data_IF_317842217946
#
_entry.id   IF_317842217946
#
_cell.length_a   1.000
_cell.length_b   1.000
_cell.length_c   1.000
_cell.angle_alpha   90.00
_cell.angle_beta   90.00
_cell.angle_gamma   90.00
#
_symmetry.space_group_name_H-M   'P 1'
#
loop_
_entity.id
_entity.type
_entity.pdbx_description
1 polymer ?
#
# COMPACT_ATOMS: atom_id res chain seq x y z
N UNK A 1 -20.17 12.39 -16.73
CA UNK A 1 -18.16 12.54 -16.36
C UNK A 1 -18.63 12.04 -14.47
N UNK A 2 -18.19 11.60 -14.10
CA UNK A 2 -18.05 11.08 -12.47
C UNK A 2 -17.14 11.88 -11.95
N UNK A 3 -17.35 12.41 -10.65
CA UNK A 3 -16.44 13.37 -10.23
C UNK A 3 -15.85 12.34 -9.04
N UNK A 4 -14.57 12.35 -8.98
CA UNK A 4 -13.67 11.95 -7.66
C UNK A 4 -14.26 12.72 -6.43
N UNK A 5 -13.93 11.29 -5.44
CA UNK A 5 -14.28 11.86 -4.27
C UNK A 5 -13.71 12.99 -3.80
N UNK A 6 -14.66 13.51 -2.62
CA UNK A 6 -14.27 14.96 -1.97
C UNK A 6 -13.75 16.30 -2.95
N UNK A 7 -14.20 15.99 -4.09
CA UNK A 7 -13.89 16.93 -5.39
C UNK A 7 -15.35 17.63 -5.32
N UNK A 8 -15.27 19.09 -5.39
CA UNK A 8 -16.67 20.07 -5.87
C UNK A 8 -15.68 20.72 -6.57
N UNK A 9 -17.14 21.18 -7.53
CA UNK A 9 -16.84 21.97 -9.04
C UNK A 9 -17.32 23.43 -8.85
N UNK A 10 -16.56 24.78 -9.11
CA UNK A 10 -17.22 25.61 -9.11
C UNK A 10 -17.09 26.50 -10.31
N UNK A 11 -18.09 27.04 -10.27
CA UNK A 11 -17.76 28.23 -11.99
C UNK A 11 -17.83 29.12 -11.67
N UNK A 12 -16.37 29.63 -12.34
CA UNK A 12 -15.51 30.67 -11.98
C UNK A 12 -16.42 31.99 -12.50
N UNK A 13 -16.14 33.43 -12.64
CA UNK A 13 -16.80 34.33 -13.23
C UNK A 13 -16.41 35.10 -14.48
N UNK A 14 -15.62 34.11 -14.83
CA UNK A 14 -15.36 33.81 -16.80
C UNK A 14 -15.70 32.88 -17.73
N UNK A 15 -16.69 31.94 -16.74
CA UNK A 15 -17.63 30.98 -17.16
C UNK A 15 -16.41 28.89 -17.23
N UNK A 16 -15.71 29.93 -16.73
CA UNK A 16 -15.09 28.02 -16.78
C UNK A 16 -14.44 27.34 -15.12
N UNK A 17 -14.72 26.25 -15.49
CA UNK A 17 -15.20 25.26 -14.13
C UNK A 17 -13.93 25.18 -13.58
N UNK A 18 -13.79 25.53 -12.50
CA UNK A 18 -12.93 25.04 -11.46
C UNK A 18 -13.42 23.81 -10.36
N UNK A 19 -12.35 23.32 -10.09
CA UNK A 19 -12.26 21.67 -9.46
C UNK A 19 -11.50 22.25 -8.26
N UNK A 20 -12.03 22.29 -6.62
CA UNK A 20 -11.32 22.03 -5.29
C UNK A 20 -11.48 20.42 -4.82
N UNK A 21 -10.27 20.40 -3.91
CA UNK A 21 -10.42 19.15 -2.96
C UNK A 21 -10.93 19.54 -1.90
N UNK A 22 -12.07 19.01 -1.43
CA UNK A 22 -12.94 19.50 -0.55
C UNK A 22 -13.15 18.41 0.82
N UNK A 23 -12.01 18.21 1.80
CA UNK A 23 -12.64 17.49 2.78
C UNK A 23 -13.53 18.03 4.00
N UNK A 24 -14.75 16.72 4.00
CA UNK A 24 -15.68 17.26 4.49
C UNK A 24 -15.56 17.68 5.84
N UNK A 25 -15.93 18.32 6.77
CA UNK A 25 -15.74 19.78 7.89
C UNK A 25 -15.73 18.52 9.10
N UNK A 26 -16.59 17.64 9.51
CA UNK A 26 -16.60 16.28 10.54
C UNK A 26 -14.75 15.58 10.18
N UNK A 27 -14.05 15.57 9.04
CA UNK A 27 -13.05 14.74 9.33
C UNK A 27 -11.87 15.69 9.46
N UNK A 28 -12.10 17.25 8.90
CA UNK A 28 -11.14 18.22 9.10
C UNK A 28 -11.55 18.21 11.00
N UNK A 29 -11.92 18.34 11.68
CA UNK A 29 -12.37 18.29 13.41
C UNK A 29 -12.18 17.66 13.79
N UNK A 30 -11.19 16.41 13.51
CA UNK A 30 -10.84 14.87 13.69
C UNK A 30 -9.10 15.23 13.11
N UNK A 31 -9.30 16.11 12.81
CA UNK A 31 -7.59 16.82 12.94
C UNK A 31 -7.19 15.86 11.77
N UNK A 32 -7.95 15.61 10.26
CA UNK A 32 -7.55 14.76 9.24
C UNK A 32 -6.19 16.03 8.62
N UNK A 33 -4.75 14.79 8.46
CA UNK A 33 -3.91 15.86 7.64
C UNK A 33 -4.05 16.32 6.24
N UNK A 34 -4.86 15.56 5.51
CA UNK A 34 -5.51 16.48 4.28
C UNK A 34 -6.01 18.01 4.01
N UNK A 35 -5.41 18.32 3.39
CA UNK A 35 -6.12 20.01 3.18
C UNK A 35 -6.78 20.04 2.14
N UNK A 36 -7.75 21.45 2.31
CA UNK A 36 -8.26 21.26 1.13
C UNK A 36 -7.67 22.15 0.30
N UNK A 37 -7.69 21.85 -0.93
CA UNK A 37 -6.79 22.59 -1.86
C UNK A 37 -7.32 22.81 -3.12
N UNK A 38 -7.05 23.53 -4.09
CA UNK A 38 -7.56 24.23 -5.96
C UNK A 38 -7.00 23.23 -6.24
N UNK A 39 -7.53 22.04 -7.68
CA UNK A 39 -7.05 21.03 -8.25
C UNK A 39 -7.28 22.03 -9.82
N UNK A 40 -7.41 22.70 -9.38
CA UNK A 40 -7.33 23.60 -11.40
C UNK A 40 -8.64 23.50 -12.23
N UNK A 41 -8.59 24.14 -13.05
CA UNK A 41 -9.78 24.06 -14.44
C UNK A 41 -9.15 22.81 -15.70
N UNK A 42 -7.88 22.22 -15.16
CA UNK A 42 -7.82 20.96 -15.91
C UNK A 42 -8.76 19.17 -15.68
N UNK A 43 -9.83 18.86 -16.36
CA UNK A 43 -10.20 17.59 -16.08
C UNK A 43 -9.35 16.09 -15.63
N UNK A 44 -8.38 16.32 -16.10
CA UNK A 44 -7.07 15.22 -16.46
C UNK A 44 -6.48 15.49 -15.09
N UNK A 45 -6.06 16.82 -14.98
CA UNK A 45 -5.30 16.63 -13.97
C UNK A 45 -5.39 16.15 -12.38
N UNK A 46 -6.79 17.52 -12.73
CA UNK A 46 -7.70 17.49 -11.27
C UNK A 46 -8.10 16.14 -11.36
N UNK A 47 -8.44 15.30 -11.56
CA UNK A 47 -8.77 13.58 -11.27
C UNK A 47 -7.55 12.84 -10.75
N UNK A 48 -6.11 12.88 -11.47
CA UNK A 48 -4.97 12.59 -10.94
C UNK A 48 -4.84 12.85 -9.71
N UNK A 49 -5.05 14.14 -9.36
CA UNK A 49 -4.41 14.63 -7.78
C UNK A 49 -5.67 14.72 -7.00
N UNK A 50 -6.76 14.25 -7.43
CA UNK A 50 -7.73 14.03 -6.59
C UNK A 50 -7.80 12.57 -6.00
N UNK A 51 -7.09 11.49 -7.32
CA UNK A 51 -6.95 10.10 -6.74
C UNK A 51 -5.40 10.13 -5.58
N UNK A 52 -4.51 10.96 -5.89
CA UNK A 52 -3.57 11.06 -4.45
C UNK A 52 -3.56 11.56 -2.73
N UNK A 53 -4.91 12.53 -3.30
CA UNK A 53 -5.58 13.09 -1.88
C UNK A 53 -6.53 12.05 -1.45
N UNK A 54 -7.63 11.14 -2.19
CA UNK A 54 -8.23 10.22 -1.98
C UNK A 54 -7.44 9.12 -1.32
N UNK A 55 -6.13 8.85 -1.98
CA UNK A 55 -5.21 7.53 -0.76
C UNK A 55 -4.92 8.02 0.45
N UNK A 56 -3.99 9.39 0.53
CA UNK A 56 -3.99 10.45 1.81
C UNK A 56 -5.04 10.19 2.60
N UNK A 57 -6.57 10.92 2.07
CA UNK A 57 -7.64 10.49 2.87
C UNK A 57 -8.31 9.28 3.34
N UNK A 58 -7.82 7.76 2.95
CA UNK A 58 -7.93 6.92 3.17
C UNK A 58 -6.90 5.74 4.28
N UNK A 59 -5.84 6.35 4.02
CA UNK A 59 -4.89 5.98 5.10
C UNK A 59 -4.93 6.80 6.57
N UNK A 60 -5.02 8.55 6.36
CA UNK A 60 -5.36 9.32 7.63
C UNK A 60 -6.86 8.33 8.37
N UNK A 61 -8.05 7.83 7.44
CA UNK A 61 -9.06 7.53 8.04
C UNK A 61 -9.26 6.01 8.53
N UNK A 62 -8.12 5.53 8.16
CA UNK A 62 -7.48 3.82 8.45
C UNK A 62 -6.98 3.92 9.87
N UNK A 63 -5.91 4.79 10.11
CA UNK A 63 -5.53 5.06 11.07
C UNK A 63 -6.23 5.46 12.17
N UNK A 64 -7.32 6.45 11.82
CA UNK A 64 -8.10 7.00 12.82
C UNK A 64 -8.98 5.47 13.58
N UNK A 65 -9.84 5.41 12.75
CA UNK A 65 -10.51 3.97 13.03
C UNK A 65 -9.87 2.54 13.88
N UNK A 66 -8.33 2.78 13.83
CA UNK A 66 -7.46 1.61 14.57
C UNK A 66 -7.45 0.35 13.96
N UNK A 67 -8.38 0.79 12.43
CA UNK A 67 -8.00 -0.08 11.15
C UNK A 67 -6.34 -0.57 10.61
N UNK A 68 -5.82 -1.27 10.88
CA UNK A 68 -4.21 -1.58 10.10
C UNK A 68 -4.41 -0.81 8.72
N UNK A 69 -3.39 0.23 9.01
CA UNK A 69 -3.79 0.85 7.99
C UNK A 69 -3.36 0.69 6.66
N UNK A 70 -4.22 0.31 5.69
CA UNK A 70 -3.63 0.63 4.15
C UNK A 70 -2.95 1.71 3.85
N UNK A 71 -1.94 1.94 4.19
CA UNK A 71 -1.08 2.00 3.54
C UNK A 71 -0.64 1.57 2.08
N UNK A 72 -0.42 1.65 0.82
CA UNK A 72 0.81 0.72 0.29
C UNK A 72 2.21 0.67 1.51
N UNK A 73 1.75 -0.24 2.37
CA UNK A 73 2.41 -0.77 3.21
C UNK A 73 4.01 -0.82 2.63
N UNK A 74 4.51 0.59 3.26
CA UNK A 74 6.07 0.58 3.50
C UNK A 74 6.44 -0.64 4.43
N UNK A 75 7.08 -1.54 3.86
CA UNK A 75 7.30 -2.60 5.41
C UNK A 75 8.30 -1.92 6.38
N UNK A 76 7.80 -2.43 7.68
CA UNK A 76 8.88 -2.04 9.04
C UNK A 76 10.69 -2.51 8.75
N UNK A 77 10.91 -1.47 9.02
CA UNK A 77 12.20 -1.60 8.62
C UNK A 77 12.55 -2.87 9.47
N UNK A 78 13.58 -3.88 8.66
CA UNK A 78 14.23 -4.84 9.35
C UNK A 78 13.05 -6.50 9.14
N UNK A 79 11.92 -5.92 8.63
CA UNK A 79 10.39 -7.16 8.80
C UNK A 79 10.99 -8.10 7.29
N UNK A 80 10.35 -9.43 7.43
CA UNK A 80 10.53 -10.18 6.29
C UNK A 80 10.30 -9.15 4.99
N UNK A 81 9.00 -8.34 4.56
CA UNK A 81 8.36 -8.02 4.04
C UNK A 81 9.36 -6.77 3.57
N UNK A 82 9.82 -6.06 4.63
CA UNK A 82 11.40 -4.88 3.93
C UNK A 82 12.02 -5.65 3.33
N UNK A 83 12.37 -6.65 3.76
CA UNK A 83 13.93 -7.30 2.92
C UNK A 83 13.69 -8.00 1.68
N UNK A 84 11.96 -8.38 1.24
CA UNK A 84 11.69 -8.75 -0.19
C UNK A 84 11.51 -7.46 -1.17
N UNK A 85 11.34 -6.41 -0.43
CA UNK A 85 11.19 -4.90 -1.04
C UNK A 85 12.52 -4.77 -1.46
N UNK A 86 13.38 -4.89 -0.30
CA UNK A 86 14.80 -4.47 -0.52
C UNK A 86 15.65 -5.14 -1.97
N UNK A 87 15.11 -6.78 -1.81
CA UNK A 87 15.75 -7.19 -2.53
C UNK A 87 15.41 -6.83 -4.30
N UNK A 88 13.99 -6.87 -4.23
CA UNK A 88 12.93 -6.40 -5.53
C UNK A 88 13.56 -5.55 -5.98
N UNK A 89 13.97 -4.46 -5.31
CA UNK A 89 15.15 -2.72 -5.72
C UNK A 89 16.24 -3.23 -6.23
N UNK A 90 17.11 -3.88 -5.61
CA UNK A 90 18.41 -4.27 -5.50
C UNK A 90 18.51 -4.84 -7.07
N UNK A 91 19.95 -4.60 -7.26
CA UNK A 91 20.75 -4.74 -8.66
C UNK A 91 21.07 -6.50 -8.82
N UNK A 92 21.07 -7.32 -7.51
CA UNK A 92 20.78 -8.44 -7.70
C UNK A 92 19.50 -9.03 -8.11
N UNK A 93 18.61 -9.00 -8.00
CA UNK A 93 16.99 -8.86 -8.27
C UNK A 93 17.10 -8.41 -9.92
N UNK A 94 17.34 -7.15 -10.27
CA UNK A 94 17.20 -6.62 -11.42
C UNK A 94 17.98 -7.04 -12.44
N UNK A 95 19.31 -7.67 -12.20
CA UNK A 95 20.12 -7.96 -13.37
C UNK A 95 20.37 -9.85 -13.62
N UNK A 96 19.81 -10.17 -12.13
CA UNK A 96 20.40 -11.41 -12.09
C UNK A 96 18.99 -12.49 -12.08
N UNK A 97 17.96 -11.84 -11.89
CA UNK A 97 16.47 -12.70 -11.90
C UNK A 97 16.16 -12.45 -13.71
N UNK A 98 16.22 -13.24 -14.39
CA UNK A 98 15.42 -13.56 -15.66
C UNK A 98 13.87 -12.76 -15.86
N UNK A 99 13.55 -11.96 -16.50
CA UNK A 99 12.14 -10.98 -16.65
C UNK A 99 11.15 -12.43 -16.59
N UNK A 100 11.64 -13.49 -17.31
CA UNK A 100 10.33 -14.18 -17.30
C UNK A 100 10.08 -15.31 -15.84
N UNK A 101 11.06 -15.25 -15.26
CA UNK A 101 11.18 -15.85 -13.51
C UNK A 101 11.09 -15.31 -12.72
N UNK A 102 10.48 -13.63 -12.82
CA UNK A 102 10.09 -12.96 -11.96
C UNK A 102 8.54 -12.99 -10.95
N UNK A 103 7.91 -13.41 -11.42
CA UNK A 103 6.63 -13.26 -11.33
C UNK A 103 6.81 -14.95 -10.87
N UNK A 104 7.24 -15.79 -11.02
CA UNK A 104 7.55 -17.17 -9.76
C UNK A 104 7.93 -16.81 -8.52
N UNK A 105 8.97 -16.09 -8.74
CA UNK A 105 9.94 -15.24 -7.77
C UNK A 105 9.08 -14.68 -6.53
N UNK A 106 8.42 -13.61 -6.96
CA UNK A 106 7.47 -13.12 -6.35
C UNK A 106 6.28 -13.68 -5.94
N UNK A 107 5.31 -14.30 -7.06
CA UNK A 107 4.72 -15.63 -5.96
C UNK A 107 5.28 -16.20 -4.88
N UNK A 108 6.42 -16.39 -5.01
CA UNK A 108 7.13 -17.35 -3.95
C UNK A 108 7.79 -16.71 -2.37
N UNK A 109 8.11 -15.44 -3.14
CA UNK A 109 8.19 -14.48 -1.80
C UNK A 109 6.90 -14.08 -0.96
N UNK A 110 5.63 -13.49 -1.90
CA UNK A 110 4.61 -13.50 -0.87
C UNK A 110 3.43 -14.67 -0.82
N UNK A 111 4.07 -16.27 -0.95
CA UNK A 111 3.41 -17.46 -0.40
C UNK A 111 4.55 -17.37 0.74
N UNK A 112 5.94 -17.13 1.18
CA UNK A 112 6.20 -17.11 2.25
C UNK A 112 5.89 -16.10 3.52
N UNK A 113 5.64 -14.60 2.77
CA UNK A 113 5.29 -12.93 3.80
C UNK A 113 3.84 -13.60 4.27
N UNK A 114 2.88 -14.24 3.43
CA UNK A 114 1.44 -14.77 3.53
C UNK A 114 1.20 -14.97 4.69
N UNK A 115 2.47 -16.68 5.14
CA UNK A 115 1.88 -17.35 6.12
C UNK A 115 1.99 -16.76 7.09
N UNK A 116 0.45 -17.49 7.73
CA UNK A 116 0.78 -17.21 8.98
C UNK A 116 1.30 -17.80 10.40
N UNK A 117 1.88 -17.43 11.04
CA UNK A 117 2.63 -18.10 12.35
C UNK A 117 1.64 -18.98 13.02
N UNK A 118 1.93 -19.49 14.23
CA UNK A 118 1.04 -19.99 15.34
C UNK A 118 -0.06 -19.08 15.76
N UNK A 119 0.90 -17.56 16.20
CA UNK A 119 -0.44 -16.62 16.93
C UNK A 119 -0.88 -16.18 15.82
N UNK A 120 -1.11 -16.47 14.41
CA UNK A 120 -2.01 -15.76 13.48
C UNK A 120 -1.59 -14.69 12.98
N UNK A 121 -0.42 -14.18 13.43
CA UNK A 121 0.14 -12.95 12.54
C UNK A 121 1.15 -13.77 11.15
N UNK A 122 1.10 -12.61 10.22
CA UNK A 122 2.08 -12.97 9.06
C UNK A 122 3.43 -12.96 9.38
N UNK A 123 3.87 -14.13 8.81
CA UNK A 123 5.90 -13.85 8.72
C UNK A 123 5.92 -12.51 8.07
N UNK A 124 5.51 -11.99 6.89
CA UNK A 124 5.88 -10.84 6.73
C UNK A 124 5.94 -9.60 7.54
N UNK A 125 5.50 -9.93 8.55
CA UNK A 125 5.43 -8.44 9.31
C UNK A 125 6.70 -8.72 10.57
N UNK A 126 6.82 -10.29 10.55
CA UNK A 126 8.15 -10.39 11.43
C UNK A 126 9.32 -9.99 11.17
N UNK A 127 10.43 -9.38 12.27
CA UNK A 127 12.25 -9.19 11.94
C UNK A 127 12.67 -10.33 11.10
N UNK A 128 13.22 -9.77 10.32
CA UNK A 128 14.29 -11.02 9.89
C UNK A 128 15.07 -11.78 10.94
N UNK A 129 15.81 -10.69 12.14
CA UNK A 129 16.89 -11.55 13.23
C UNK A 129 15.93 -12.33 14.00
N UNK A 130 14.53 -12.69 13.80
CA UNK A 130 13.53 -13.34 14.39
C UNK A 130 13.71 -14.56 14.08
N UNK A 131 13.55 -14.63 12.64
CA UNK A 131 13.53 -15.73 11.97
C UNK A 131 15.10 -16.74 12.29
N UNK A 132 14.66 -18.21 13.10
CA UNK A 132 16.04 -19.09 13.49
C UNK A 132 15.89 -20.04 12.12
N UNK A 133 16.78 -20.55 12.00
CA UNK A 133 16.71 -21.53 11.19
C UNK A 133 16.08 -22.37 11.13
N UNK A 134 15.43 -23.08 12.40
CA UNK A 134 14.15 -23.91 12.67
C UNK A 134 12.67 -23.67 12.65
N UNK A 135 12.94 -22.06 12.25
CA UNK A 135 11.42 -21.24 11.67
C UNK A 135 11.98 -21.52 10.53
N UNK A 136 12.69 -21.28 9.30
CA UNK A 136 12.66 -21.47 7.70
C UNK A 136 12.37 -23.10 7.54
N UNK A 137 13.09 -24.08 8.20
CA UNK A 137 12.85 -25.48 7.93
C UNK A 137 11.38 -25.39 7.74
N UNK A 138 10.57 -25.00 9.47
CA UNK A 138 9.19 -25.06 9.55
C UNK A 138 7.74 -24.39 8.24
N UNK A 139 8.70 -23.20 7.70
CA UNK A 139 8.01 -23.04 6.36
C UNK A 139 8.47 -23.43 5.05
N UNK A 140 9.03 -24.53 5.12
CA UNK A 140 9.84 -25.16 4.37
C UNK A 140 8.59 -26.35 3.91
N UNK A 141 9.18 -26.79 4.99
CA UNK A 141 8.00 -28.20 5.45
C UNK A 141 6.81 -28.40 5.36
N UNK A 142 6.17 -26.39 5.57
CA UNK A 142 4.57 -26.39 5.43
C UNK A 142 4.16 -26.02 3.84
N UNK A 143 5.42 -25.68 2.86
CA UNK A 143 5.26 -25.93 1.33
C UNK A 143 5.00 -26.69 1.15
N UNK A 144 5.73 -27.82 1.65
CA UNK A 144 6.33 -29.35 1.09
C UNK A 144 4.79 -30.08 1.05
N UNK A 145 3.88 -30.03 2.41
CA UNK A 145 2.51 -30.85 2.79
C UNK A 145 1.67 -30.19 2.14
N UNK A 146 1.81 -28.61 1.62
CA UNK A 146 0.62 -28.13 0.70
C UNK A 146 0.57 -28.75 -0.66
N UNK A 147 1.51 -28.86 -1.13
CA UNK A 147 1.38 -29.44 -2.52
C UNK A 147 1.36 -31.02 -2.61
N UNK A 148 0.87 -31.81 -1.36
CA UNK A 148 0.78 -33.46 -1.45
C UNK A 148 -1.00 -34.09 -0.72
N UNK A 149 -1.96 -32.70 -0.67
CA UNK A 149 -3.00 -32.54 -0.19
C UNK A 149 -3.97 -32.32 -1.35
#
# INVERSE_FOLDING_TARGET
>A
MQLPRHVIPKRLAGGETAYYYNVPTKYRKLKCSVQNEPLGTDFAAMTKRADVLNGQFDEWDTQRKGLPVSAPNMPKHGTVDWLFREYKISRAYLDKVAVRSRDDYEWAMDQVCNTLTKKRDRVGDRLVRTITPRAADKLYDKFIERETG
#
